data_IF_826824732259
#
_entry.id   IF_826824732259
#
_cell.length_a   1.000
_cell.length_b   1.000
_cell.length_c   1.000
_cell.angle_alpha   90.00
_cell.angle_beta   90.00
_cell.angle_gamma   90.00
#
_symmetry.space_group_name_H-M   'P 1'
#
loop_
_entity.id
_entity.type
_entity.pdbx_description
1 polymer ?
#
# COMPACT_ATOMS: atom_id res chain seq x y z
N UNK A 1 14.80 -12.71 -11.45
CA UNK A 1 15.68 -11.75 -10.92
C UNK A 1 17.19 -11.23 -10.54
N UNK A 2 17.60 -12.12 -9.54
CA UNK A 2 18.99 -12.01 -9.26
C UNK A 2 20.30 -12.63 -10.52
N UNK A 3 19.64 -13.88 -11.53
CA UNK A 3 20.70 -13.88 -12.41
C UNK A 3 20.67 -13.05 -13.28
N UNK A 4 19.58 -12.19 -14.22
CA UNK A 4 19.81 -11.21 -14.62
C UNK A 4 19.75 -9.90 -13.87
N UNK A 5 20.19 -9.64 -12.67
CA UNK A 5 19.98 -8.76 -11.95
C UNK A 5 18.99 -7.53 -12.10
N UNK A 6 17.71 -7.41 -12.21
CA UNK A 6 17.03 -7.31 -12.20
C UNK A 6 15.99 -6.68 -11.66
N UNK A 7 15.22 -5.82 -10.41
CA UNK A 7 14.14 -5.43 -9.92
C UNK A 7 12.97 -4.84 -11.15
N UNK A 8 12.89 -4.99 -11.72
CA UNK A 8 12.00 -4.57 -12.83
C UNK A 8 10.36 -4.88 -12.25
N UNK A 9 10.70 -5.89 -12.22
CA UNK A 9 8.92 -6.69 -12.02
C UNK A 9 8.87 -7.43 -10.47
N UNK A 10 10.09 -6.77 -9.42
CA UNK A 10 9.47 -6.76 -8.15
C UNK A 10 8.14 -6.49 -7.64
N UNK A 11 7.86 -5.42 -7.78
CA UNK A 11 6.15 -4.37 -7.31
C UNK A 11 5.39 -5.43 -8.02
N UNK A 12 5.73 -6.25 -9.59
CA UNK A 12 4.39 -6.28 -10.79
C UNK A 12 4.27 -7.34 -9.80
N UNK A 13 5.23 -8.19 -9.44
CA UNK A 13 5.07 -9.83 -9.17
C UNK A 13 4.12 -9.49 -7.95
N UNK A 14 4.42 -8.53 -7.05
CA UNK A 14 3.89 -8.68 -5.88
C UNK A 14 2.27 -8.26 -6.35
N UNK A 15 1.91 -7.68 -7.06
CA UNK A 15 0.29 -7.12 -7.43
C UNK A 15 -0.12 -8.48 -7.63
N UNK A 16 0.75 -9.27 -8.83
CA UNK A 16 0.15 -10.18 -9.12
C UNK A 16 0.54 -11.35 -8.47
N UNK A 17 0.92 -11.33 -7.15
CA UNK A 17 0.58 -12.63 -6.07
C UNK A 17 -0.77 -11.81 -5.92
N UNK A 18 -1.14 -10.73 -5.09
CA UNK A 18 -2.13 -10.33 -4.79
C UNK A 18 -3.24 -11.35 -5.16
N UNK A 19 -3.60 -10.53 -6.43
CA UNK A 19 -4.21 -11.17 -8.36
C UNK A 19 -4.52 -12.85 -7.44
N UNK A 20 -3.38 -13.47 -8.00
CA UNK A 20 -3.51 -15.25 -8.06
C UNK A 20 -4.32 -15.75 -6.40
N UNK A 21 -3.91 -15.15 -5.42
CA UNK A 21 -4.04 -15.67 -4.04
C UNK A 21 -5.70 -15.45 -3.94
N UNK A 22 -5.96 -14.10 -4.56
CA UNK A 22 -7.62 -13.73 -4.60
C UNK A 22 -8.25 -14.57 -5.43
N UNK A 23 -8.17 -15.21 -6.50
CA UNK A 23 -8.69 -16.03 -7.59
C UNK A 23 -8.28 -17.17 -7.28
N UNK A 24 -7.14 -17.75 -6.15
CA UNK A 24 -7.08 -19.29 -6.01
C UNK A 24 -8.22 -19.38 -4.58
N UNK A 25 -8.44 -18.52 -3.89
CA UNK A 25 -9.57 -18.25 -3.07
C UNK A 25 -10.90 -18.51 -3.11
N UNK A 26 -11.34 -17.82 -4.32
CA UNK A 26 -12.30 -17.80 -4.39
C UNK A 26 -12.99 -18.98 -5.85
N UNK A 27 -12.40 -19.53 -6.63
CA UNK A 27 -11.82 -20.85 -7.41
C UNK A 27 -12.32 -22.45 -6.31
N UNK A 28 -11.22 -22.23 -4.86
CA UNK A 28 -11.64 -23.30 -4.07
C UNK A 28 -12.63 -23.16 -3.82
N UNK A 29 -12.85 -21.75 -2.88
CA UNK A 29 -14.47 -21.34 -2.12
C UNK A 29 -15.56 -21.55 -2.56
N UNK A 30 -16.28 -22.88 -2.60
CA UNK A 30 -17.39 -23.18 -3.22
C UNK A 30 -18.74 -22.23 -2.71
N UNK A 31 -18.88 -21.62 -1.72
CA UNK A 31 -19.99 -20.61 -1.28
C UNK A 31 -19.20 -19.07 -1.06
N UNK A 32 -18.81 -18.43 -2.08
CA UNK A 32 -18.67 -16.80 -1.94
C UNK A 32 -19.72 -16.10 -1.74
N UNK A 33 -19.93 -15.74 -0.69
CA UNK A 33 -21.02 -14.74 -0.36
C UNK A 33 -21.15 -13.24 -0.43
N UNK A 34 -21.59 -12.56 -0.12
CA UNK A 34 -21.92 -11.07 -0.66
C UNK A 34 -20.51 -10.61 -0.43
N UNK A 35 -19.99 -11.03 1.23
CA UNK A 35 -18.98 -10.12 2.20
C UNK A 35 -17.88 -10.48 1.35
N UNK A 36 -17.22 -11.55 1.26
CA UNK A 36 -16.55 -12.18 0.52
C UNK A 36 -16.12 -11.63 -0.70
N UNK A 37 -17.32 -11.39 -1.95
CA UNK A 37 -17.64 -11.25 -3.20
C UNK A 37 -17.00 -10.20 -3.42
N UNK A 38 -17.21 -8.38 -2.04
CA UNK A 38 -16.88 -7.27 -2.06
C UNK A 38 -14.96 -7.51 -1.68
N UNK A 39 -15.00 -7.85 -1.02
CA UNK A 39 -13.58 -7.81 -0.43
C UNK A 39 -12.95 -8.40 -1.44
N UNK A 40 -12.93 -9.13 -2.17
CA UNK A 40 -11.87 -9.85 -2.92
C UNK A 40 -12.20 -8.78 -4.42
N UNK A 41 -12.89 -8.46 -4.75
CA UNK A 41 -13.02 -7.18 -5.68
C UNK A 41 -12.36 -5.95 -5.27
N UNK A 42 -12.35 -5.64 -4.06
CA UNK A 42 -11.80 -4.18 -3.43
C UNK A 42 -9.68 -4.61 -3.88
N UNK A 43 -9.83 -5.77 -3.05
CA UNK A 43 -8.41 -6.44 -3.33
C UNK A 43 -7.84 -6.44 -4.61
N UNK A 44 -8.74 -7.23 -5.43
CA UNK A 44 -8.06 -6.65 -7.16
C UNK A 44 -7.92 -5.35 -7.60
N UNK A 45 -9.29 -4.78 -7.19
CA UNK A 45 -9.13 -3.25 -7.75
C UNK A 45 -7.79 -2.74 -7.43
N UNK A 46 -7.27 -2.83 -5.87
CA UNK A 46 -6.53 -2.19 -5.75
C UNK A 46 -5.05 -2.68 -6.09
N UNK A 47 -4.81 -4.09 -6.40
CA UNK A 47 -3.71 -4.65 -6.73
C UNK A 47 -3.73 -4.29 -8.24
N UNK A 48 -4.53 -4.07 -9.10
CA UNK A 48 -4.31 -4.14 -10.35
C UNK A 48 -3.92 -2.34 -10.46
N UNK A 49 -4.63 -1.46 -9.51
CA UNK A 49 -4.24 0.04 -9.81
C UNK A 49 -2.39 0.07 -9.20
N UNK A 50 -2.42 -0.13 -8.02
CA UNK A 50 -0.77 -0.28 -7.40
C UNK A 50 0.30 -0.70 -8.83
N UNK A 51 -0.08 -2.45 -9.04
CA UNK A 51 0.81 -2.75 -9.81
C UNK A 51 1.14 -1.99 -11.28
N UNK A 52 -0.01 -1.57 -11.93
CA UNK A 52 -0.24 -0.70 -12.87
C UNK A 52 0.47 0.37 -12.64
N UNK A 53 0.16 1.24 -11.65
CA UNK A 53 1.12 2.30 -11.05
C UNK A 53 2.48 2.51 -11.20
N UNK A 54 2.79 1.15 -9.86
CA UNK A 54 4.66 1.06 -9.76
C UNK A 54 5.53 0.54 -11.23
N UNK A 55 4.56 -0.34 -12.16
CA UNK A 55 5.03 -0.74 -12.89
C UNK A 55 5.57 -0.35 -14.01
N UNK A 56 4.71 0.86 -14.21
CA UNK A 56 4.84 2.13 -15.19
C UNK A 56 5.75 3.05 -14.69
N UNK A 57 5.76 3.36 -13.45
CA UNK A 57 6.70 4.20 -12.81
C UNK A 57 8.25 3.99 -13.36
N UNK A 58 8.59 2.01 -12.50
CA UNK A 58 10.05 1.73 -13.01
C UNK A 58 10.37 2.15 -13.96
N UNK A 59 9.08 1.59 -15.20
CA UNK A 59 9.26 1.45 -17.15
C UNK A 59 10.28 3.32 -16.78
N UNK A 60 9.78 4.08 -16.68
CA UNK A 60 10.20 5.52 -16.73
C UNK A 60 11.22 5.77 -16.15
N UNK A 61 11.06 5.80 -15.18
CA UNK A 61 12.61 5.95 -13.99
C UNK A 61 13.73 4.70 -14.04
N UNK A 62 13.37 3.82 -15.11
CA UNK A 62 14.84 3.30 -15.40
C UNK A 62 15.64 1.98 -14.66
N UNK A 63 15.31 2.21 -13.47
CA UNK A 63 15.78 1.16 -12.26
C UNK A 63 14.88 1.82 -10.86
N UNK A 64 15.04 0.97 -9.70
CA UNK A 64 14.63 1.46 -8.84
C UNK A 64 15.54 1.18 -7.61
N UNK A 65 16.60 2.08 -7.29
CA UNK A 65 17.87 2.33 -6.32
C UNK A 65 18.14 1.57 -5.14
N UNK A 66 16.71 1.42 -4.94
CA UNK A 66 16.73 0.78 -3.95
C UNK A 66 17.07 -1.07 -4.00
N UNK A 67 17.02 -1.43 -4.88
CA UNK A 67 17.82 -2.79 -5.14
C UNK A 67 19.56 -2.59 -5.47
N UNK A 68 19.95 -1.70 -5.79
CA UNK A 68 21.48 -1.25 -6.42
C UNK A 68 22.20 -2.05 -5.67
N UNK A 69 22.54 -1.98 -4.32
CA UNK A 69 23.01 -3.40 -3.19
C UNK A 69 22.22 -4.47 -3.44
N UNK A 70 20.88 -4.84 -3.22
CA UNK A 70 20.11 -5.99 -3.00
C UNK A 70 20.41 -7.23 -3.81
N UNK A 71 20.37 -6.86 -5.26
CA UNK A 71 20.69 -7.63 -6.53
C UNK A 71 21.90 -7.99 -6.72
N UNK A 72 22.91 -7.47 -6.02
CA UNK A 72 24.47 -8.00 -5.81
C UNK A 72 24.55 -9.41 -5.24
N UNK A 73 24.23 -9.21 -3.97
CA UNK A 73 23.85 -10.32 -2.84
C UNK A 73 22.59 -11.44 -3.09
N UNK A 74 23.06 -12.70 -2.90
CA UNK A 74 22.15 -13.77 -3.22
C UNK A 74 21.40 -13.76 -1.67
N UNK A 75 21.72 -13.68 -0.97
CA UNK A 75 20.68 -14.06 0.24
C UNK A 75 20.02 -12.62 0.46
N UNK A 76 20.67 -11.79 0.92
CA UNK A 76 19.73 -10.15 0.47
C UNK A 76 18.53 -10.21 -0.35
N UNK A 77 18.97 -10.61 -1.40
CA UNK A 77 18.15 -10.83 -2.82
C UNK A 77 16.78 -12.17 -2.50
N UNK A 78 17.02 -12.92 -2.17
CA UNK A 78 16.05 -14.02 -1.55
C UNK A 78 15.27 -13.59 -0.64
N UNK A 79 16.05 -12.80 0.84
CA UNK A 79 15.73 -12.39 1.76
C UNK A 79 14.47 -11.13 1.19
N UNK A 80 14.87 -10.65 0.85
CA UNK A 80 14.05 -9.38 0.35
C UNK A 80 12.45 -9.96 -0.75
N UNK A 81 12.57 -11.24 -1.59
CA UNK A 81 11.47 -11.50 -2.26
C UNK A 81 11.26 -12.62 -1.59
N UNK A 82 11.55 -12.49 -0.34
CA UNK A 82 10.68 -13.78 0.56
C UNK A 82 10.30 -12.59 1.63
N UNK A 83 10.65 -11.74 1.95
CA UNK A 83 9.74 -10.98 2.76
C UNK A 83 8.58 -10.23 1.82
N UNK A 84 8.50 -9.79 0.44
CA UNK A 84 7.66 -9.26 0.02
C UNK A 84 6.74 -10.47 -0.43
N UNK A 85 6.47 -11.66 -0.29
CA UNK A 85 6.07 -12.81 -0.13
C UNK A 85 5.34 -12.76 0.50
N UNK A 86 5.32 -12.79 2.42
CA UNK A 86 5.00 -12.44 3.62
C UNK A 86 4.69 -11.41 3.60
N UNK A 87 5.18 -10.19 3.12
CA UNK A 87 4.11 -9.41 3.16
C UNK A 87 3.01 -8.78 2.52
N UNK A 88 2.83 -9.80 0.91
CA UNK A 88 1.39 -9.98 0.19
C UNK A 88 0.97 -10.67 0.98
N UNK A 89 1.00 -12.12 1.64
CA UNK A 89 0.12 -12.93 2.58
C UNK A 89 -0.24 -12.08 3.78
N UNK A 90 0.48 -11.43 4.43
CA UNK A 90 0.21 -10.87 5.99
C UNK A 90 -0.57 -9.80 5.91
N UNK A 91 -0.42 -8.88 4.24
CA UNK A 91 -1.48 -7.66 4.43
C UNK A 91 -2.50 -8.10 4.10
N UNK A 92 -3.19 -9.25 3.13
CA UNK A 92 -4.27 -9.91 3.11
C UNK A 92 -4.96 -10.63 3.40
N UNK A 93 -4.36 -11.04 4.96
CA UNK A 93 -4.95 -12.37 5.93
C UNK A 93 -6.12 -12.27 5.90
N UNK A 94 -6.82 -11.04 6.61
CA UNK A 94 -8.21 -10.79 7.23
C UNK A 94 -9.04 -10.60 5.95
N UNK A 95 -8.94 -10.66 4.67
CA UNK A 95 -9.70 -10.64 3.59
C UNK A 95 -9.83 -12.29 3.02
N UNK A 96 -8.46 -12.39 3.08
CA UNK A 96 -8.43 -14.23 3.10
C UNK A 96 -9.15 -15.06 3.80
N UNK A 97 -8.76 -14.80 5.12
CA UNK A 97 -9.58 -15.32 5.84
C UNK A 97 -11.36 -15.13 6.02
N UNK A 98 -12.21 -14.12 5.80
CA UNK A 98 -13.18 -13.77 5.09
C UNK A 98 -13.48 -14.57 3.91
N UNK A 99 -12.95 -14.22 3.13
CA UNK A 99 -13.38 -15.47 1.81
C UNK A 99 -13.46 -16.48 1.96
N UNK A 100 -12.81 -17.43 2.66
CA UNK A 100 -12.48 -18.69 2.55
C UNK A 100 -13.41 -19.26 3.88
N UNK A 101 -14.18 -18.14 4.62
CA UNK A 101 -14.71 -18.26 5.62
C UNK A 101 -16.28 -19.39 5.68
N UNK A 102 -16.26 -20.30 6.49
CA UNK A 102 -17.55 -20.76 6.15
C UNK A 102 -18.79 -20.66 7.06
N UNK A 103 -18.10 -19.34 7.94
CA UNK A 103 -18.82 -18.47 8.82
C UNK A 103 -20.06 -17.56 7.93
N UNK A 104 -20.67 -17.63 7.52
CA UNK A 104 -21.91 -16.64 7.10
C UNK A 104 -22.61 -16.27 7.66
N UNK A 105 -21.98 -14.75 8.03
CA UNK A 105 -22.90 -13.89 9.14
C UNK A 105 -23.78 -12.86 8.13
N UNK A 106 -25.06 -12.40 8.49
CA UNK A 106 -26.12 -11.31 7.88
C UNK A 106 -24.62 -9.86 7.83
N UNK A 107 -25.32 -9.47 6.75
CA UNK A 107 -24.58 -7.69 6.70
C UNK A 107 -25.04 -6.81 7.30
N UNK A 108 -24.10 -6.35 7.55
CA UNK A 108 -24.57 -5.46 9.49
C UNK A 108 -23.45 -4.17 9.16
N UNK A 109 -24.21 -3.51 10.11
CA UNK A 109 -22.45 -2.28 9.92
C UNK A 109 -21.43 -1.91 10.00
N UNK A 110 -20.81 -3.59 10.13
CA UNK A 110 -19.06 -3.74 9.87
C UNK A 110 -18.82 -3.68 8.28
N UNK A 111 -19.93 -4.14 7.40
CA UNK A 111 -19.64 -4.36 6.41
C UNK A 111 -20.10 -2.83 5.33
N UNK A 112 -20.73 -2.16 6.02
CA UNK A 112 -20.73 -0.83 5.04
C UNK A 112 -19.69 -0.01 5.36
N UNK A 113 -19.41 -0.10 6.85
CA UNK A 113 -18.88 0.98 7.54
C UNK A 113 -16.99 0.41 6.68
N UNK A 114 -16.39 -0.64 6.91
CA UNK A 114 -15.62 -0.96 5.96
C UNK A 114 -15.55 -0.52 4.51
N UNK A 115 -16.49 -0.98 3.58
CA UNK A 115 -16.85 -0.26 2.64
C UNK A 115 -16.52 1.38 2.25
N UNK A 116 -17.20 1.92 3.47
CA UNK A 116 -16.92 3.60 3.31
C UNK A 116 -15.47 3.89 3.72
N UNK A 117 -14.94 2.95 4.63
CA UNK A 117 -13.36 2.83 5.05
C UNK A 117 -12.68 2.69 3.89
N UNK A 118 -12.93 1.92 3.42
CA UNK A 118 -12.10 1.47 1.67
C UNK A 118 -12.01 2.29 0.55
N UNK A 119 -13.35 3.40 0.11
CA UNK A 119 -13.40 4.10 -0.86
C UNK A 119 -12.87 5.28 -0.25
N UNK A 120 -12.84 5.67 0.35
CA UNK A 120 -12.26 7.15 1.21
C UNK A 120 -10.53 6.29 1.67
N UNK A 121 -9.93 5.84 1.94
CA UNK A 121 -8.42 5.67 1.86
C UNK A 121 -8.17 5.31 0.45
N UNK A 122 -8.77 4.33 -0.37
CA UNK A 122 -8.51 4.09 -1.73
C UNK A 122 -8.53 5.74 -2.54
N UNK A 123 -9.51 6.87 -2.44
CA UNK A 123 -9.40 7.69 -3.10
C UNK A 123 -8.72 8.87 -2.67
N UNK A 124 -7.86 9.22 -1.41
CA UNK A 124 -6.99 9.33 -0.93
C UNK A 124 -5.60 8.92 -1.56
N UNK A 125 -5.41 7.40 -1.73
CA UNK A 125 -4.03 7.07 -2.49
C UNK A 125 -4.08 7.45 -3.32
N UNK A 126 -5.14 6.98 -4.50
CA UNK A 126 -5.45 7.75 -5.84
C UNK A 126 -4.87 9.07 -6.11
N UNK A 127 -6.03 10.08 -5.25
CA UNK A 127 -5.41 11.51 -5.62
C UNK A 127 -4.33 11.67 -5.13
N UNK A 128 -3.38 11.31 -4.08
CA UNK A 128 -1.76 11.80 -3.47
C UNK A 128 -1.06 11.02 -4.82
N UNK A 129 -1.31 9.83 -5.32
CA UNK A 129 -0.04 9.48 -6.56
C UNK A 129 -0.79 10.34 -7.74
N UNK A 130 -1.70 10.46 -8.08
CA UNK A 130 -1.70 11.44 -9.02
C UNK A 130 -1.69 12.68 -9.23
N UNK A 131 -1.29 13.52 -7.79
CA UNK A 131 -0.83 14.87 -7.83
C UNK A 131 0.92 14.67 -7.82
N UNK A 132 0.96 14.18 -7.05
CA UNK A 132 2.71 13.49 -7.44
C UNK A 132 3.18 13.26 -8.76
N UNK A 133 2.38 12.94 -9.30
CA UNK A 133 2.86 12.23 -10.71
C UNK A 133 2.94 13.68 -11.59
N UNK A 134 1.82 14.63 -11.44
CA UNK A 134 1.54 15.47 -12.28
C UNK A 134 2.74 16.14 -11.94
N UNK A 135 2.99 16.67 -10.46
CA UNK A 135 4.09 16.97 -10.21
C UNK A 135 5.22 17.04 -10.63
N UNK A 136 5.36 15.53 -10.58
CA UNK A 136 7.05 15.37 -11.63
C UNK A 136 6.88 15.31 -12.89
N UNK A 137 6.38 15.01 -13.13
CA UNK A 137 5.95 15.63 -14.80
C UNK A 137 5.97 17.12 -15.41
N UNK A 138 5.93 17.84 -14.83
CA UNK A 138 6.40 19.30 -14.95
C UNK A 138 7.63 19.43 -14.67
N UNK A 139 8.30 19.64 -15.66
CA UNK A 139 10.01 20.00 -15.68
C UNK A 139 10.34 21.55 -14.62
N UNK A 140 9.25 22.51 -14.84
CA UNK A 140 9.70 23.23 -13.77
C UNK A 140 9.32 23.16 -12.17
N UNK A 141 8.96 21.95 -12.07
CA UNK A 141 9.35 21.60 -10.57
C UNK A 141 11.15 20.60 -10.56
N UNK A 142 11.64 20.30 -11.67
CA UNK A 142 12.62 19.54 -11.85
C UNK A 142 13.47 20.20 -9.95
N UNK A 143 13.75 19.34 -9.20
CA UNK A 143 14.78 19.44 -8.30
C UNK A 143 13.84 20.14 -7.16
N UNK A 144 12.43 20.41 -6.88
CA UNK A 144 11.55 20.50 -6.23
C UNK A 144 10.96 19.61 -5.16
N UNK A 145 10.35 19.78 -4.21
CA UNK A 145 9.65 18.84 -3.82
C UNK A 145 8.36 19.10 -3.51
N UNK A 146 6.71 18.31 -3.60
CA UNK A 146 5.42 18.63 -3.63
C UNK A 146 4.96 19.14 -2.22
N UNK A 147 4.22 20.19 -1.99
CA UNK A 147 3.92 20.80 -0.98
C UNK A 147 2.20 21.08 -0.88
N UNK A 148 2.03 21.17 -2.30
CA UNK A 148 0.27 21.01 -2.60
C UNK A 148 -0.43 20.03 -2.46
N UNK A 149 -1.91 20.47 -2.47
CA UNK A 149 -2.86 19.51 -2.64
C UNK A 149 -3.07 18.57 -1.05
N UNK A 150 -2.89 17.39 -1.64
CA UNK A 150 -3.05 16.41 -0.28
C UNK A 150 -1.75 15.81 0.35
N UNK A 151 -0.37 16.64 -0.18
CA UNK A 151 0.93 17.03 0.37
C UNK A 151 0.98 18.24 1.15
N UNK A 152 0.23 19.18 1.17
CA UNK A 152 0.13 20.23 1.69
C UNK A 152 -0.84 19.54 3.69
N UNK A 153 -1.07 18.70 3.87
CA UNK A 153 -1.91 18.06 4.66
C UNK A 153 -1.04 16.89 5.70
N UNK A 154 0.10 16.22 4.67
CA UNK A 154 0.68 15.23 4.91
C UNK A 154 1.74 15.28 4.30
N UNK A 155 2.43 14.64 5.31
CA UNK A 155 3.64 14.35 3.81
C UNK A 155 3.67 13.32 3.44
N UNK A 156 3.31 11.94 3.68
CA UNK A 156 2.84 10.74 2.89
C UNK A 156 1.10 10.21 2.93
N UNK A 157 0.24 11.30 2.51
CA UNK A 157 -1.14 10.82 2.11
C UNK A 157 -1.68 9.78 1.38
N UNK A 158 -0.90 9.09 0.56
CA UNK A 158 -0.98 7.95 -0.03
C UNK A 158 -0.86 6.63 0.97
N UNK A 159 0.02 6.67 1.86
CA UNK A 159 0.59 5.83 2.87
C UNK A 159 -0.77 5.41 3.72
N UNK A 160 -1.13 7.09 4.04
CA UNK A 160 -2.31 7.37 5.08
C UNK A 160 -3.29 6.19 4.21
N UNK A 161 -3.93 7.11 3.01
CA UNK A 161 -4.92 6.34 2.27
C UNK A 161 -4.70 4.53 2.28
N UNK A 162 -3.74 4.22 1.83
CA UNK A 162 -3.47 2.98 2.03
C UNK A 162 -3.64 1.84 3.29
N UNK A 163 -2.76 2.61 4.63
CA UNK A 163 -3.58 2.41 5.82
C UNK A 163 -5.08 2.47 6.35
N UNK A 164 -5.97 3.55 5.56
CA UNK A 164 -6.93 3.13 5.85
C UNK A 164 -7.73 2.11 5.39
N UNK A 165 -7.98 2.03 3.90
CA UNK A 165 -8.23 0.73 2.73
C UNK A 165 -8.08 -0.59 3.56
N UNK A 166 -7.09 -0.93 4.11
CA UNK A 166 -6.45 -1.94 5.05
C UNK A 166 -7.12 -2.50 5.95
N UNK A 167 -7.65 -1.35 7.20
CA UNK A 167 -8.63 -0.93 8.11
C UNK A 167 -9.90 -1.24 7.54
N UNK A 168 -10.30 -1.07 6.03
CA UNK A 168 -11.67 -1.40 5.51
C UNK A 168 -12.10 -2.81 5.63
N UNK A 169 -10.73 -3.58 4.81
CA UNK A 169 -10.97 -4.93 4.56
C UNK A 169 -10.80 -5.22 6.08
N UNK A 170 -10.40 -5.33 7.06
CA UNK A 170 -10.46 -6.09 8.23
C UNK A 170 -11.73 -5.85 8.94
N UNK A 171 -12.04 -4.49 8.69
CA UNK A 171 -13.94 -4.13 9.29
C UNK A 171 -14.36 -4.97 8.57
N UNK A 172 -14.41 -5.15 7.48
CA UNK A 172 -15.36 -6.07 7.02
C UNK A 172 -15.10 -7.22 6.86
N UNK A 173 -13.89 -7.83 7.09
CA UNK A 173 -13.93 -9.02 7.66
C UNK A 173 -14.33 -9.51 8.90
N UNK A 174 -13.74 -8.62 9.93
CA UNK A 174 -14.51 -9.31 11.44
C UNK A 174 -15.26 -9.69 11.79
N UNK A 175 -16.71 -10.12 11.41
CA UNK A 175 -18.06 -10.72 12.00
C UNK A 175 -17.79 -12.12 11.14
N UNK A 176 -17.21 -12.36 10.00
CA UNK A 176 -16.90 -13.83 9.09
C UNK A 176 -15.71 -14.54 9.72
N UNK A 177 -14.66 -13.55 10.67
CA UNK A 177 -13.26 -14.82 11.59
C UNK A 177 -14.28 -15.09 12.39
N UNK A 178 -13.75 -16.55 12.77
CA UNK A 178 -13.81 -17.34 14.01
C UNK A 178 -12.53 -18.06 14.58
N UNK A 179 -12.68 -18.34 15.88
CA UNK A 179 -11.57 -19.13 16.41
C UNK A 179 -10.05 -18.31 16.63
N UNK A 180 -9.13 -19.09 15.76
CA UNK A 180 -8.00 -18.68 15.47
C UNK A 180 -7.65 -17.37 14.65
N UNK A 181 -8.91 -17.16 13.59
CA UNK A 181 -8.99 -16.42 12.48
C UNK A 181 -8.84 -15.01 12.60
N UNK A 182 -9.21 -14.63 14.14
CA UNK A 182 -8.66 -13.53 14.20
C UNK A 182 -7.51 -12.63 14.30
N UNK A 183 -6.38 -13.64 14.86
CA UNK A 183 -5.31 -13.06 14.47
C UNK A 183 -4.63 -12.78 13.37
N UNK A 184 -5.55 -12.70 11.89
CA UNK A 184 -5.14 -11.98 11.05
C UNK A 184 -6.12 -10.87 10.94
N UNK A 185 -6.14 -10.34 11.62
CA UNK A 185 -6.61 -8.33 12.34
C UNK A 185 -5.61 -8.18 12.64
N UNK A 186 -4.12 -8.60 12.75
CA UNK A 186 -3.17 -8.03 12.41
C UNK A 186 -2.69 -7.52 11.30
N UNK A 187 -3.02 -7.82 9.79
CA UNK A 187 -2.89 -7.42 8.77
C UNK A 187 -2.94 -5.57 8.33
N UNK A 188 -3.94 -5.00 9.25
CA UNK A 188 -3.54 -3.37 9.43
C UNK A 188 -2.59 -2.72 9.82
N UNK A 189 -1.71 -3.35 11.41
CA UNK A 189 -1.39 -3.26 12.07
C UNK A 189 0.00 -3.50 11.23
N UNK A 190 0.33 -4.46 10.49
CA UNK A 190 1.40 -5.43 9.69
C UNK A 190 1.84 -4.28 8.88
N UNK A 191 0.85 -3.61 8.12
CA UNK A 191 0.62 -2.41 6.66
C UNK A 191 1.59 -1.53 7.55
N UNK A 192 1.00 -0.81 8.69
CA UNK A 192 1.20 0.64 9.11
C UNK A 192 2.92 0.28 9.27
N UNK A 193 3.47 -1.08 10.07
CA UNK A 193 4.54 -1.57 10.65
C UNK A 193 5.41 -1.13 8.91
N UNK A 194 4.99 -1.54 8.15
CA UNK A 194 5.75 -1.93 6.82
C UNK A 194 6.34 -0.51 6.45
N UNK A 195 5.02 0.20 6.09
CA UNK A 195 4.75 1.83 5.79
C UNK A 195 5.78 2.29 6.30
N UNK A 196 5.84 2.55 7.70
CA UNK A 196 6.12 3.66 8.38
C UNK A 196 7.80 2.83 9.21
N UNK A 197 8.22 1.93 9.06
CA UNK A 197 9.52 1.18 9.63
C UNK A 197 10.44 0.96 8.69
N UNK A 198 9.42 -0.16 7.45
CA UNK A 198 10.34 -0.90 6.75
C UNK A 198 10.99 -0.09 5.68
N UNK A 199 9.87 -0.15 4.60
CA UNK A 199 9.82 0.31 2.93
C UNK A 199 9.27 1.66 2.55
N UNK A 200 8.83 2.60 3.63
CA UNK A 200 8.15 3.13 3.21
C UNK A 200 8.57 5.04 3.84
N UNK A 201 7.94 5.79 4.52
CA UNK A 201 8.31 6.75 5.42
C UNK A 201 9.97 7.13 5.20
N UNK A 202 10.66 6.17 6.34
CA UNK A 202 12.11 6.00 6.77
C UNK A 202 12.86 6.81 5.41
N UNK A 203 12.75 5.64 4.58
CA UNK A 203 13.25 5.54 3.43
C UNK A 203 13.41 7.05 2.60
N UNK A 204 12.01 7.54 2.56
CA UNK A 204 11.57 8.98 1.76
C UNK A 204 11.74 9.92 2.59
N UNK A 205 11.64 9.68 3.79
CA UNK A 205 12.47 10.91 4.61
C UNK A 205 13.83 10.80 4.40
N UNK A 206 14.76 10.04 4.73
CA UNK A 206 16.35 9.97 4.69
C UNK A 206 16.32 10.74 3.56
N UNK A 207 15.84 9.74 2.25
CA UNK A 207 16.04 10.62 0.41
C UNK A 207 15.91 11.79 0.24
N UNK A 208 14.94 12.60 1.10
CA UNK A 208 14.20 13.66 1.01
C UNK A 208 15.34 14.73 1.99
N UNK A 209 15.86 13.90 2.84
CA UNK A 209 17.06 15.02 3.85
C UNK A 209 18.14 15.71 2.93
N UNK A 210 18.69 14.08 2.44
CA UNK A 210 19.88 14.23 2.04
C UNK A 210 19.73 14.65 0.15
N UNK A 211 18.57 15.44 -0.44
CA UNK A 211 17.83 16.12 -1.44
C UNK A 211 17.91 17.58 -1.13
N UNK A 212 17.07 17.95 0.06
CA UNK A 212 16.56 18.99 0.21
C UNK A 212 16.90 19.12 1.99
N UNK A 213 17.73 18.69 2.75
CA UNK A 213 18.13 18.98 4.06
C UNK A 213 18.32 20.39 4.65
N UNK A 214 19.33 20.98 3.61
CA UNK A 214 19.84 22.06 3.34
C UNK A 214 18.83 23.57 3.04
N UNK A 215 17.79 23.43 2.67
CA UNK A 215 16.87 24.14 2.18
C UNK A 215 15.97 24.45 3.29
N UNK A 216 15.63 26.11 3.37
CA UNK A 216 14.96 26.40 4.42
C UNK A 216 13.33 26.37 4.31
N UNK A 217 13.18 26.06 2.77
CA UNK A 217 11.57 25.50 2.38
C UNK A 217 11.15 24.37 3.22
N UNK A 218 11.89 23.41 2.76
CA UNK A 218 11.98 21.82 3.19
C UNK A 218 12.13 21.66 4.89
N UNK A 219 12.63 22.36 5.17
CA UNK A 219 12.84 22.15 7.08
C UNK A 219 11.71 22.60 7.19
N UNK A 220 11.03 24.04 6.55
CA UNK A 220 9.95 24.69 6.95
C UNK A 220 8.32 23.66 6.81
N UNK A 221 8.20 23.54 5.62
CA UNK A 221 7.63 22.27 5.30
C UNK A 221 7.49 20.83 6.58
N UNK A 222 8.72 20.17 6.54
CA UNK A 222 9.02 19.21 7.63
C UNK A 222 7.83 19.53 9.13
N UNK A 223 8.43 20.62 9.78
CA UNK A 223 8.12 21.34 10.53
C UNK A 223 6.58 21.56 10.86
N UNK A 224 6.05 22.36 9.65
CA UNK A 224 4.59 21.80 9.51
C UNK A 224 3.60 21.19 9.22
N UNK A 225 4.17 20.05 8.73
CA UNK A 225 3.20 19.24 7.71
C UNK A 225 3.69 17.86 8.58
N UNK A 226 2.37 17.36 9.28
CA UNK A 226 2.68 15.90 10.08
C UNK A 226 3.05 15.03 8.86
N UNK A 227 3.65 13.83 9.52
CA UNK A 227 4.34 12.56 8.50
C UNK A 227 3.04 11.89 7.69
N UNK A 228 2.16 11.80 8.81
CA UNK A 228 1.27 10.33 8.30
C UNK A 228 -0.64 11.21 8.30
N UNK A 229 -0.75 11.26 9.20
CA UNK A 229 -2.74 11.67 9.76
C UNK A 229 -2.36 13.23 9.16
N UNK A 230 -3.45 13.66 8.17
CA UNK A 230 -3.53 14.80 7.69
C UNK A 230 -4.67 15.68 8.26
N UNK A 231 -3.69 16.97 8.52
CA UNK A 231 -3.97 18.19 9.29
C UNK A 231 -4.11 18.93 8.49
N UNK A 232 -6.01 19.25 8.77
CA UNK A 232 -6.41 20.57 8.46
C UNK A 232 -5.71 21.96 8.95
N UNK A 233 -4.71 22.28 8.52
CA UNK A 233 -4.43 23.60 9.17
C UNK A 233 -5.30 25.28 8.57
N UNK A 234 -6.14 25.74 9.16
CA UNK A 234 -6.50 26.84 9.67
C UNK A 234 -5.46 27.93 8.99
N UNK A 235 -4.89 28.56 8.07
CA UNK A 235 -4.42 29.34 7.65
C UNK A 235 -4.71 31.09 8.48
#
# INVERSE_FOLDING_TARGET
GFVYQTEHYFDLTGSLSYIAAILLAISTHPYLDLRGSVISAFILIWAARLGTFLFLRVKKDGKDSRFDEIKTRFFRFMFTWTLGGAWVFITMAAGLAAITSTNQTPIGIFFYAGIVLWIFGFTIEVIADRQKRAFRSDTTNKGRFITSGLWSMSRHPNYFGEIILWIGISVMAFPALVGWQYLTLISPLFVVFLLIKVSGVKLLEESGLKRWGNDSDYQEYLAKTPVLMPSIRRS
#
